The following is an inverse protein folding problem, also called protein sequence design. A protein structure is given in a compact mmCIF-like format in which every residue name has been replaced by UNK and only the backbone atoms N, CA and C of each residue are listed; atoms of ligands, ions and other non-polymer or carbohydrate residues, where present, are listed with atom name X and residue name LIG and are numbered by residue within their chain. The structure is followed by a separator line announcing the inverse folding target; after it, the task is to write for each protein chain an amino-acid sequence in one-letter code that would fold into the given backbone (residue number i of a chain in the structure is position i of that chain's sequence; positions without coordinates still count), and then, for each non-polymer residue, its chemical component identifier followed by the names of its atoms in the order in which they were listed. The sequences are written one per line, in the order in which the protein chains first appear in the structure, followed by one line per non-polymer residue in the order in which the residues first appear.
data_IF_366846895503
#
_entry.id   IF_366846895503
#
_cell.length_a   1.000
_cell.length_b   1.000
_cell.length_c   1.000
_cell.angle_alpha   90.00
_cell.angle_beta   90.00
_cell.angle_gamma   90.00
#
_symmetry.space_group_name_H-M   'P 1'
#
loop_
_entity.id
_entity.type
_entity.pdbx_description
1 polymer ?
#
# COMPACT_ATOMS: atom_id res chain seq x y z
N UNK A 1 7.98 -5.38 7.61
CA UNK A 1 8.76 -6.95 7.97
C UNK A 1 7.99 -7.29 6.85
N UNK A 2 8.22 -8.32 6.51
CA UNK A 2 8.16 -9.56 5.30
C UNK A 2 7.52 -10.94 6.58
N UNK A 3 6.51 -11.44 6.80
CA UNK A 3 6.47 -12.70 7.91
C UNK A 3 5.84 -13.53 7.16
N UNK A 4 6.53 -14.87 6.99
CA UNK A 4 5.80 -15.95 6.70
C UNK A 4 5.59 -17.05 7.56
N UNK A 5 5.59 -16.27 8.57
CA UNK A 5 5.37 -17.60 9.82
C UNK A 5 3.89 -17.42 11.02
N UNK A 6 3.78 -15.79 10.78
CA UNK A 6 3.00 -14.88 11.50
C UNK A 6 3.65 -14.56 12.68
N UNK A 7 4.92 -14.64 12.64
CA UNK A 7 5.46 -14.20 14.59
C UNK A 7 5.19 -13.23 15.42
N UNK A 8 4.98 -12.24 14.16
CA UNK A 8 5.84 -10.70 14.38
C UNK A 8 4.50 -10.09 14.34
N UNK A 9 2.77 -10.26 14.30
CA UNK A 9 1.68 -9.73 14.23
C UNK A 9 1.78 -8.93 15.42
N UNK A 10 2.19 -9.10 16.73
CA UNK A 10 2.17 -8.68 17.78
C UNK A 10 2.96 -7.22 18.03
N UNK A 11 3.75 -7.39 16.81
CA UNK A 11 4.20 -5.88 17.21
C UNK A 11 3.13 -5.05 16.44
N UNK A 12 2.31 -4.98 16.21
CA UNK A 12 0.68 -4.17 16.10
C UNK A 12 0.39 -4.00 17.29
N UNK A 13 0.17 -4.91 18.57
CA UNK A 13 -0.28 -4.49 19.83
C UNK A 13 0.60 -3.28 20.86
N UNK A 14 1.61 -3.72 20.74
CA UNK A 14 3.18 -2.69 21.27
C UNK A 14 3.38 -1.76 21.11
N UNK A 15 3.57 -1.43 19.41
CA UNK A 15 4.28 -0.63 18.73
C UNK A 15 3.72 0.36 17.64
N UNK A 16 2.35 -0.41 17.82
CA UNK A 16 1.12 0.38 16.48
C UNK A 16 1.20 -0.08 14.73
N UNK A 17 2.65 -1.32 14.91
CA UNK A 17 2.63 -1.55 13.48
C UNK A 17 1.89 -1.85 12.53
N UNK A 18 1.02 -1.34 11.46
CA UNK A 18 0.11 -1.92 10.74
C UNK A 18 0.15 -3.66 10.48
N UNK A 19 -0.68 -4.43 10.74
CA UNK A 19 -0.87 -5.75 9.61
C UNK A 19 -1.53 -6.10 8.34
N UNK A 20 -0.63 -6.20 7.59
CA UNK A 20 -1.98 -6.79 6.01
C UNK A 20 -1.49 -7.72 6.19
N UNK A 21 -2.48 -8.44 6.37
CA UNK A 21 -2.79 -10.12 5.61
C UNK A 21 -2.91 -10.08 4.28
N UNK A 22 -2.08 -11.42 3.68
CA UNK A 22 -1.96 -11.22 2.05
C UNK A 22 -3.37 -12.13 1.82
N UNK A 23 -3.84 -13.13 2.83
CA UNK A 23 -5.33 -13.80 2.59
C UNK A 23 -5.93 -13.15 1.45
N UNK A 24 -5.83 -11.37 2.03
CA UNK A 24 -7.07 -10.75 1.63
C UNK A 24 -6.97 -9.76 0.34
N UNK A 25 -5.70 -10.29 0.03
CA UNK A 25 -4.76 -9.04 -0.56
C UNK A 25 -4.61 -9.47 -2.44
N UNK A 26 -4.54 -8.78 -3.18
CA UNK A 26 -4.42 -8.75 -4.42
C UNK A 26 -2.85 -8.14 -5.11
N UNK A 27 -2.14 -9.28 -5.98
CA UNK A 27 -1.03 -8.69 -5.75
C UNK A 27 -1.07 -7.23 -6.47
N UNK A 28 -1.68 -6.54 -7.09
CA UNK A 28 -1.65 -5.21 -7.37
C UNK A 28 -1.75 -4.22 -6.54
N UNK A 29 -2.71 -4.71 -5.25
CA UNK A 29 -3.12 -3.69 -3.91
C UNK A 29 -1.77 -3.98 -3.39
N UNK A 30 -0.78 -5.30 -2.99
CA UNK A 30 0.28 -5.55 -2.15
C UNK A 30 1.57 -4.27 -2.99
N UNK A 31 1.56 -4.38 -4.13
CA UNK A 31 2.56 -3.42 -5.02
C UNK A 31 2.32 -1.87 -4.44
N UNK A 32 0.93 -1.32 -4.54
CA UNK A 32 0.51 0.15 -4.44
C UNK A 32 0.73 0.10 -2.99
N UNK A 33 0.50 -1.38 -1.77
CA UNK A 33 0.50 -0.80 -0.70
C UNK A 33 2.20 -0.32 0.11
N UNK A 34 3.13 -1.23 -0.90
CA UNK A 34 4.79 -1.12 -0.33
C UNK A 34 4.97 0.18 -1.03
N UNK A 35 4.58 0.95 -2.31
CA UNK A 35 4.43 2.51 -2.61
C UNK A 35 4.26 3.62 -1.36
N UNK A 36 2.88 3.16 -1.03
CA UNK A 36 2.07 3.97 0.63
C UNK A 36 2.52 4.04 1.93
N UNK A 37 3.07 2.71 2.03
CA UNK A 37 4.67 2.61 3.19
C UNK A 37 5.25 3.40 3.22
N UNK A 38 5.82 3.89 1.79
CA UNK A 38 6.67 4.33 1.66
C UNK A 38 6.72 6.21 1.82
N UNK A 39 5.39 6.27 1.24
CA UNK A 39 5.08 7.81 1.35
C UNK A 39 4.89 7.94 2.48
N UNK A 40 3.95 7.32 3.74
CA UNK A 40 3.33 7.60 4.87
C UNK A 40 4.29 7.49 6.34
N UNK A 41 5.79 6.48 5.69
CA UNK A 41 6.39 6.35 6.75
C UNK A 41 5.93 5.09 7.45
N UNK A 42 5.07 3.80 7.21
CA UNK A 42 4.47 3.46 7.89
C UNK A 42 5.54 1.97 8.39
N UNK A 43 4.86 1.82 9.24
CA UNK A 43 5.82 0.61 10.15
C UNK A 43 4.50 -0.15 10.26
N UNK A 44 4.90 -1.45 8.72
CA UNK A 44 4.32 -2.50 8.47
C UNK A 44 4.90 -3.79 9.08
N UNK A 45 3.93 -4.53 9.31
CA UNK A 45 4.33 -6.63 9.37
C UNK A 45 3.42 -7.17 8.34
N UNK A 46 3.76 -7.30 6.92
CA UNK A 46 3.56 -8.22 5.93
C UNK A 46 2.78 -9.71 6.43
N UNK A 47 1.82 -9.98 6.59
CA UNK A 47 1.86 -11.72 7.57
C UNK A 47 0.84 -12.41 6.22
N UNK A 48 2.31 -13.14 5.91
CA UNK A 48 1.82 -14.78 4.65
C UNK A 48 1.67 -15.96 5.34
N UNK A 49 1.26 -15.70 6.57
CA UNK A 49 0.73 -17.38 7.45
C UNK A 49 0.11 -18.33 6.88
N UNK A 50 -1.28 -17.45 6.43
CA UNK A 50 -2.47 -17.89 5.62
C UNK A 50 -2.46 -18.05 4.52
N UNK A 51 -1.02 -17.88 3.38
CA UNK A 51 -1.29 -18.37 2.25
C UNK A 51 -0.25 -19.15 2.04
N UNK A 52 -0.14 -20.04 0.99
CA UNK A 52 0.62 -21.07 0.27
C UNK A 52 1.97 -20.09 -0.03
N UNK A 53 2.89 -21.54 -0.64
CA UNK A 53 4.08 -21.14 -0.61
C UNK A 53 4.20 -20.25 -1.67
N UNK A 54 4.14 -20.64 -3.22
CA UNK A 54 3.86 -19.85 -4.03
C UNK A 54 3.13 -18.60 -3.89
N UNK A 55 2.15 -18.05 -3.20
CA UNK A 55 1.42 -17.22 -2.89
C UNK A 55 2.43 -15.91 -2.52
N UNK A 56 2.85 -16.70 -1.51
CA UNK A 56 4.30 -15.52 -0.47
C UNK A 56 5.24 -14.95 -1.19
N UNK A 57 5.63 -16.11 -2.07
CA UNK A 57 7.25 -15.41 -3.16
C UNK A 57 6.22 -14.05 -4.25
N UNK A 58 5.20 -14.55 -4.91
CA UNK A 58 4.24 -12.94 -5.30
C UNK A 58 3.95 -12.03 -4.62
N UNK A 59 3.70 -12.32 -3.48
CA UNK A 59 3.11 -11.28 -2.29
C UNK A 59 4.24 -10.25 -2.12
N UNK A 60 5.30 -10.83 -1.17
CA UNK A 60 6.56 -10.66 -1.04
C UNK A 60 7.05 -9.70 -2.09
N UNK A 61 6.91 -10.48 -3.23
CA UNK A 61 7.80 -9.83 -4.40
C UNK A 61 7.34 -8.10 -5.05
N UNK A 62 5.85 -8.35 -5.25
CA UNK A 62 5.17 -7.57 -5.06
C UNK A 62 5.27 -6.30 -4.77
N UNK A 63 5.29 -6.25 -3.03
CA UNK A 63 5.23 -5.43 -2.28
C UNK A 63 6.33 -5.06 -2.08
N UNK A 64 6.89 -5.65 -2.17
CA UNK A 64 9.12 -5.34 -2.00
C UNK A 64 9.29 -4.07 -3.26
N UNK A 65 8.65 -4.79 -4.42
CA UNK A 65 8.42 -3.79 -5.72
C UNK A 65 8.36 -2.65 -5.42
N UNK A 66 6.84 -2.87 -4.75
CA UNK A 66 5.98 -1.33 -4.45
C UNK A 66 7.18 -0.50 -3.69
N UNK A 67 7.72 -1.06 -2.94
CA UNK A 67 8.52 -0.20 -1.86
C UNK A 67 9.63 0.30 -2.53
N UNK A 68 10.43 -0.80 -3.87
CA UNK A 68 11.24 -0.54 -4.10
C UNK A 68 11.55 0.66 -4.80
N UNK A 69 10.24 0.75 -6.06
CA UNK A 69 9.86 1.88 -6.96
C UNK A 69 9.56 2.95 -6.46
N UNK A 70 9.17 3.15 -5.69
CA UNK A 70 8.54 4.67 -5.05
C UNK A 70 9.36 5.75 -5.63
N UNK A 71 8.27 7.07 -5.38
CA UNK A 71 9.31 8.10 -6.05
C UNK A 71 10.38 8.58 -5.02
N UNK A 72 10.84 9.39 -5.59
CA UNK A 72 12.55 9.74 -5.39
C UNK A 72 12.03 10.96 -3.85
N UNK A 73 11.23 11.21 -3.71
CA UNK A 73 10.48 12.26 -3.07
C UNK A 73 10.42 11.44 -1.44
N UNK A 74 9.90 9.57 -2.00
CA UNK A 74 9.91 9.37 -0.44
C UNK A 74 10.84 8.46 -0.08
N UNK A 75 11.84 8.71 -0.82
CA UNK A 75 13.61 8.21 -0.42
C UNK A 75 14.00 8.06 0.96
N UNK A 76 12.87 7.95 2.33
CA UNK A 76 13.83 8.24 3.51
C UNK A 76 14.14 6.79 3.79
N UNK A 77 14.95 7.23 4.72
CA UNK A 77 15.28 5.54 5.60
C UNK A 77 14.21 4.75 6.03
N UNK A 78 14.57 3.56 5.66
CA UNK A 78 13.14 2.66 6.26
C UNK A 78 13.96 1.37 6.20
N UNK A 79 14.04 0.41 7.10
CA UNK A 79 14.48 -1.08 7.22
C UNK A 79 13.41 -1.73 6.90
N UNK A 80 13.61 -2.82 6.26
CA UNK A 80 13.29 -3.86 5.70
C UNK A 80 13.82 -5.19 6.37
N UNK A 81 13.10 -5.82 6.97
CA UNK A 81 13.48 -7.24 7.72
C UNK A 81 12.28 -7.76 7.39
N UNK A 82 12.83 -9.19 6.38
CA UNK A 82 12.38 -10.16 5.77
C UNK A 82 12.99 -11.28 6.89
N UNK A 83 12.19 -12.00 7.53
CA UNK A 83 12.08 -13.47 8.08
C UNK A 83 12.33 -14.50 6.92
N UNK A 84 12.57 -15.79 7.59
CA UNK A 84 13.01 -16.90 6.55
C UNK A 84 13.24 -16.72 5.41
N UNK A 85 14.23 -15.82 5.07
CA UNK A 85 14.29 -15.48 4.00
C UNK A 85 15.34 -16.01 2.56
N UNK A 86 15.44 -17.37 3.21
CA UNK A 86 15.94 -18.69 2.28
C UNK A 86 14.64 -18.44 1.57
N UNK A 87 13.27 -18.27 1.93
CA UNK A 87 12.39 -18.78 1.18
C UNK A 87 11.74 -17.87 0.03
N UNK A 88 12.06 -16.79 0.29
CA UNK A 88 11.85 -15.79 -1.03
C UNK A 88 13.31 -15.61 -1.74
N UNK A 89 14.48 -16.45 -1.07
CA UNK A 89 15.56 -15.82 -2.52
C UNK A 89 16.44 -16.96 -2.26
N UNK A 90 15.94 -18.38 -2.44
CA UNK A 90 16.60 -19.83 -3.04
C UNK A 90 17.90 -19.99 -3.70
N UNK A 91 18.91 -20.67 -2.83
CA UNK A 91 19.50 -20.85 -4.19
C UNK A 91 19.48 -21.93 -5.25
N UNK A 92 18.62 -23.13 -4.63
CA UNK A 92 17.78 -24.00 -6.11
C UNK A 92 16.54 -24.04 -5.79
N UNK A 93 15.97 -24.34 -7.22
CA UNK A 93 14.55 -24.32 -7.77
C UNK A 93 14.23 -25.88 -6.76
N UNK A 94 13.25 -24.82 -5.86
CA UNK A 94 11.78 -25.83 -5.23
C UNK A 94 11.07 -26.31 -5.86
N UNK A 95 9.35 -26.75 -5.45
CA UNK A 95 7.80 -26.64 -6.11
C UNK A 95 7.50 -25.25 -6.75
N UNK A 96 7.67 -24.40 -6.39
CA UNK A 96 7.14 -23.22 -7.02
C UNK A 96 7.71 -22.88 -8.07
N UNK A 97 6.37 -22.31 -8.91
CA UNK A 97 6.90 -21.93 -10.64
C UNK A 97 8.17 -20.83 -10.31
N UNK A 98 8.67 -20.97 -11.66
CA UNK A 98 10.43 -20.15 -11.99
C UNK A 98 9.37 -18.57 -11.84
N UNK A 99 8.33 -18.09 -12.24
CA UNK A 99 8.15 -17.12 -11.87
C UNK A 99 8.10 -16.18 -11.32
N UNK A 100 7.21 -17.08 -10.28
CA UNK A 100 7.07 -16.60 -8.76
C UNK A 100 8.21 -16.36 -7.94
N UNK A 101 9.35 -17.51 -7.35
CA UNK A 101 10.76 -17.66 -7.73
C UNK A 101 11.42 -16.28 -8.01
N UNK A 102 11.36 -16.08 -9.22
CA UNK A 102 12.01 -14.89 -10.48
C UNK A 102 11.47 -13.41 -9.67
N UNK A 103 10.40 -13.63 -9.13
CA UNK A 103 9.68 -11.75 -9.01
C UNK A 103 10.15 -11.62 -7.95
N UNK A 104 10.19 -12.76 -6.72
CA UNK A 104 10.64 -12.76 -5.08
C UNK A 104 12.11 -12.61 -5.21
N UNK A 105 13.13 -13.24 -6.13
CA UNK A 105 14.33 -13.37 -5.67
C UNK A 105 15.13 -12.11 -6.04
N UNK A 106 14.43 -11.56 -7.55
CA UNK A 106 14.53 -10.65 -8.29
C UNK A 106 14.14 -9.02 -6.58
N UNK A 107 13.12 -9.09 -6.79
CA UNK A 107 12.95 -7.81 -5.29
C UNK A 107 13.98 -8.05 -4.70
N UNK A 108 14.62 -9.28 -3.85
CA UNK A 108 15.37 -9.44 -2.98
C UNK A 108 16.56 -8.79 -3.65
N UNK A 109 17.15 -9.63 -4.20
CA UNK A 109 18.34 -8.92 -5.02
C UNK A 109 18.10 -7.47 -5.37
N UNK A 110 17.18 -6.56 -5.42
CA UNK A 110 17.30 -4.96 -5.54
C UNK A 110 17.38 -4.56 -4.43
N UNK A 111 16.03 -5.00 -3.14
CA UNK A 111 16.29 -4.67 -1.93
C UNK A 111 18.09 -4.47 -1.37
N UNK A 112 18.52 -5.47 -1.60
CA UNK A 112 19.80 -5.61 -1.27
C UNK A 112 21.14 -5.17 -2.21
N UNK A 113 21.36 -5.14 -3.13
CA UNK A 113 22.09 -3.74 -3.61
C UNK A 113 22.00 -3.10 -4.32
N UNK A 114 20.61 -2.51 -4.55
CA UNK A 114 20.49 -1.20 -5.20
C UNK A 114 19.42 -0.45 -4.06
N UNK A 115 18.68 -1.27 -3.00
CA UNK A 115 18.12 -0.84 -1.72
C UNK A 115 18.76 0.73 -0.93
N UNK A 116 20.20 0.70 -1.13
CA UNK A 116 20.92 1.77 -0.55
C UNK A 116 20.80 2.87 -0.53
N UNK A 117 20.84 2.96 -2.09
CA UNK A 117 20.91 4.42 -3.42
C UNK A 117 19.37 4.95 -3.10
N UNK A 118 18.11 3.77 -2.41
CA UNK A 118 17.17 4.41 -2.22
C UNK A 118 16.15 5.09 -0.86
N UNK A 119 17.25 4.52 -0.48
CA UNK A 119 16.84 4.82 1.53
C UNK A 119 16.61 3.35 2.27
N UNK A 120 16.81 2.08 1.46
CA UNK A 120 16.26 0.88 1.79
C UNK A 120 17.40 0.08 2.08
N UNK A 121 17.42 -0.06 3.75
CA UNK A 121 18.35 -1.19 4.56
C UNK A 121 17.80 -3.04 4.93
N UNK A 122 18.15 -3.41 3.35
CA UNK A 122 17.76 -4.78 3.94
C UNK A 122 18.23 -5.45 5.36
N UNK A 123 17.55 -6.15 6.12
CA UNK A 123 17.63 -7.10 6.54
C UNK A 123 16.99 -8.70 6.78
N UNK A 124 17.99 -9.34 6.26
CA UNK A 124 17.80 -10.58 6.33
C UNK A 124 17.92 -11.77 7.30
N UNK A 125 16.96 -12.21 7.56
CA UNK A 125 16.87 -13.68 8.81
C UNK A 125 16.93 -14.96 8.32
N UNK A 126 17.53 -15.85 8.55
CA UNK A 126 17.63 -17.25 8.22
C UNK A 126 18.32 -17.90 8.95
N UNK A 127 17.40 -19.02 9.02
CA UNK A 127 17.96 -20.42 9.84
C UNK A 127 18.32 -21.12 8.89
N UNK A 128 18.96 -21.16 7.65
CA UNK A 128 19.67 -22.00 6.95
C UNK A 128 20.59 -21.50 5.73
N UNK A 129 21.76 -20.23 6.33
CA UNK A 129 22.31 -19.61 5.53
C UNK A 129 22.80 -20.02 4.05
N UNK A 130 22.91 -21.55 4.01
CA UNK A 130 23.73 -21.58 2.84
C UNK A 130 22.69 -22.27 1.80
N UNK A 131 21.28 -22.19 2.08
CA UNK A 131 20.17 -22.12 1.73
C UNK A 131 19.66 -20.80 0.52
N UNK A 132 20.28 -19.55 1.19
CA UNK A 132 20.39 -18.38 0.88
C UNK A 132 21.17 -17.87 -0.45
N UNK A 133 20.54 -17.63 -1.52
CA UNK A 133 20.99 -16.77 -2.36
C UNK A 133 22.77 -15.92 -2.55
N UNK A 134 23.77 -16.79 -3.02
CA UNK A 134 24.56 -15.87 -2.58
C UNK A 134 25.05 -14.54 -3.06
N UNK A 135 24.18 -14.14 -3.87
CA UNK A 135 24.00 -12.67 -4.68
C UNK A 135 23.15 -11.93 -3.59
N UNK A 136 22.43 -12.72 -2.86
CA UNK A 136 21.47 -11.60 -1.34
C UNK A 136 22.34 -11.47 -0.54
N UNK A 137 22.85 -12.92 0.08
CA UNK A 137 23.68 -12.78 1.08
C UNK A 137 25.26 -11.87 1.25
N UNK A 138 25.92 -11.75 0.06
CA UNK A 138 27.21 -10.86 0.05
C UNK A 138 27.07 -9.45 -0.06
N UNK A 139 25.68 -9.18 -0.52
CA UNK A 139 25.66 -7.95 -0.08
C UNK A 139 25.59 -7.07 0.94
N UNK A 140 25.29 -7.84 2.02
CA UNK A 140 25.32 -8.40 3.71
C UNK A 140 26.27 -7.63 3.79
N UNK A 141 26.87 -6.39 4.98
CA UNK A 141 27.57 -5.22 5.72
C UNK A 141 28.07 -5.47 7.14
N UNK A 142 26.45 -6.18 7.33
CA UNK A 142 26.50 -6.28 8.96
C UNK A 142 26.00 -7.79 9.13
N UNK A 143 26.37 -8.17 9.76
CA UNK A 143 26.29 -9.85 10.32
C UNK A 143 26.05 -10.29 11.82
N UNK A 144 25.03 -11.02 12.20
CA UNK A 144 24.96 -11.34 13.42
C UNK A 144 24.88 -12.84 13.22
N UNK A 145 25.83 -13.69 13.74
CA UNK A 145 26.03 -14.95 13.05
C UNK A 145 25.17 -16.15 14.74
N UNK A 146 24.61 -16.08 14.69
CA UNK A 146 23.72 -17.34 16.00
C UNK A 146 24.65 -18.97 15.69
N UNK A 147 23.99 -19.45 16.68
CA UNK A 147 24.52 -20.78 16.77
C UNK A 147 23.96 -21.78 15.55
N UNK A 148 25.07 -22.22 15.31
CA UNK A 148 24.71 -23.15 13.68
C UNK A 148 25.44 -24.46 13.92
N UNK A 149 25.28 -25.65 13.17
CA UNK A 149 25.34 -27.04 13.44
C UNK A 149 26.15 -27.58 11.73
N UNK A 150 25.58 -27.14 11.14
CA UNK A 150 25.75 -27.93 9.75
C UNK A 150 26.70 -27.28 9.36
N UNK A 151 27.78 -28.07 8.43
CA UNK A 151 29.38 -27.88 8.50
C UNK A 151 29.00 -26.93 6.94
N UNK A 152 28.25 -27.07 6.37
CA UNK A 152 27.68 -26.23 5.02
C UNK A 152 26.84 -24.72 5.76
N UNK A 153 26.91 -24.78 6.32
CA UNK A 153 26.29 -23.17 6.76
C UNK A 153 27.14 -22.48 7.85
N UNK A 154 28.09 -23.15 8.51
CA UNK A 154 29.44 -22.89 9.04
C UNK A 154 30.38 -22.10 8.08
N UNK A 155 30.70 -23.13 6.76
CA UNK A 155 31.73 -22.99 5.91
C UNK A 155 31.23 -21.41 5.16
N UNK A 156 30.09 -21.55 4.83
CA UNK A 156 29.02 -20.27 4.57
C UNK A 156 29.33 -18.96 5.29
N UNK A 157 29.19 -19.17 6.51
CA UNK A 157 29.03 -18.29 7.54
C UNK A 157 30.85 -17.41 7.76
N UNK A 158 31.47 -18.23 7.83
CA UNK A 158 33.30 -18.12 7.92
C UNK A 158 33.58 -17.64 6.51
N UNK A 159 32.94 -18.18 5.52
CA UNK A 159 33.68 -17.14 4.20
C UNK A 159 33.29 -15.55 3.97
N UNK A 160 31.79 -15.59 4.57
CA UNK A 160 31.05 -14.06 4.84
C UNK A 160 31.77 -13.40 5.97
N UNK A 161 32.58 -14.26 7.09
CA UNK A 161 33.26 -13.26 8.23
C UNK A 161 34.30 -13.08 7.92
N UNK A 162 35.34 -13.80 6.78
CA UNK A 162 36.73 -13.60 6.72
C UNK A 162 37.48 -13.99 7.22
N UNK A 163 36.36 -15.51 7.94
CA UNK A 163 37.73 -16.06 9.21
C UNK A 163 37.84 -17.28 8.34
N UNK A 164 39.07 -18.30 9.40
CA UNK A 164 38.82 -19.33 8.83
C UNK A 164 38.24 -20.49 9.42
N UNK A 165 37.82 -21.52 8.54
CA UNK A 165 36.87 -22.69 8.84
C UNK A 165 37.12 -23.32 10.30
N UNK A 166 38.38 -23.30 11.02
CA UNK A 166 38.77 -23.74 11.70
C UNK A 166 37.97 -23.24 12.94
N UNK A 167 38.24 -21.97 13.06
CA UNK A 167 37.54 -20.68 13.98
C UNK A 167 36.31 -20.69 13.84
N UNK A 168 35.33 -21.04 12.52
CA UNK A 168 34.08 -21.36 12.41
C UNK A 168 33.34 -22.11 13.42
N UNK A 169 33.97 -22.94 13.83
CA UNK A 169 33.42 -24.35 14.85
C UNK A 169 33.12 -23.74 15.82
N UNK A 170 33.66 -22.68 16.23
CA UNK A 170 33.50 -21.67 18.12
C UNK A 170 31.79 -21.24 17.98
N UNK A 171 31.19 -21.07 16.49
CA UNK A 171 29.58 -21.15 16.24
C UNK A 171 28.55 -22.41 16.96
N UNK A 172 28.98 -23.13 16.97
CA UNK A 172 28.34 -24.46 17.70
C UNK A 172 28.37 -24.61 19.06
N UNK A 173 29.02 -23.67 19.64
CA UNK A 173 29.32 -24.23 21.19
C UNK A 173 28.29 -22.09 21.61
N UNK A 174 27.95 -21.05 20.99
CA UNK A 174 27.12 -20.38 21.21
C UNK A 174 26.04 -20.83 21.64
N UNK A 175 25.84 -19.95 22.74
CA UNK A 175 24.44 -20.04 23.35
C UNK A 175 23.46 -19.50 23.32
N UNK A 176 22.01 -19.83 23.59
CA UNK A 176 21.03 -19.27 22.65
C UNK A 176 20.83 -17.68 23.19
N UNK A 177 20.60 -16.54 22.40
CA UNK A 177 20.86 -14.82 22.11
C UNK A 177 22.37 -14.70 22.34
N UNK A 178 23.02 -15.70 22.18
CA UNK A 178 24.44 -15.09 21.67
C UNK A 178 24.80 -15.33 20.15
N UNK A 179 25.53 -13.93 19.81
CA UNK A 179 25.51 -14.32 18.46
C UNK A 179 26.78 -13.27 18.31
N UNK A 180 28.03 -14.00 17.31
CA UNK A 180 29.18 -13.56 16.91
C UNK A 180 28.60 -12.07 16.06
N UNK A 181 29.07 -10.91 16.10
CA UNK A 181 28.99 -9.36 15.58
C UNK A 181 29.98 -9.08 14.91
N UNK A 182 29.68 -8.96 13.43
CA UNK A 182 30.70 -8.21 12.58
C UNK A 182 29.95 -7.56 11.52
N UNK A 183 30.55 -6.04 11.56
CA UNK A 183 29.89 -4.82 10.44
C UNK A 183 29.97 -3.53 10.94
N UNK A 184 30.34 -2.61 10.23
CA UNK A 184 30.16 -0.89 10.58
C UNK A 184 29.24 -0.53 11.39
N UNK A 185 28.52 -1.05 11.29
CA UNK A 185 27.15 -0.98 12.36
C UNK A 185 27.30 -1.13 13.90
N UNK A 186 27.84 -2.75 13.81
CA UNK A 186 28.02 -3.44 14.97
C UNK A 186 29.19 -3.16 15.54
N UNK A 187 30.31 -3.76 15.21
CA UNK A 187 32.05 -4.25 15.53
C UNK A 187 32.65 -4.47 14.29
N UNK A 188 33.85 -3.18 14.10
CA UNK A 188 34.94 -3.36 13.29
C UNK A 188 35.60 -5.12 13.31
N UNK A 189 35.90 -5.53 14.82
CA UNK A 189 36.30 -7.15 14.58
C UNK A 189 34.97 -8.27 15.06
N UNK A 190 35.39 -9.22 14.92
CA UNK A 190 34.34 -10.30 15.09
C UNK A 190 34.12 -10.04 17.18
N UNK A 191 32.75 -10.03 17.42
CA UNK A 191 33.12 -9.75 18.61
C UNK A 191 31.34 -10.61 19.16
N UNK A 192 31.48 -11.21 20.31
CA UNK A 192 30.70 -12.16 21.08
C UNK A 192 29.93 -10.98 21.95
N UNK A 193 28.38 -10.60 21.13
CA UNK A 193 27.56 -10.36 21.54
C UNK A 193 26.20 -10.97 22.57
N UNK A 194 25.92 -10.24 23.48
CA UNK A 194 24.47 -11.46 23.89
C UNK A 194 22.84 -10.30 23.61
N UNK A 195 21.65 -11.40 23.14
CA UNK A 195 20.53 -10.07 22.60
C UNK A 195 20.01 -9.66 24.62
N UNK A 196 19.51 -8.87 24.42
CA UNK A 196 18.85 -8.38 25.77
C UNK A 196 17.44 -8.84 25.52
N UNK A 197 16.64 -8.29 26.50
CA UNK A 197 15.23 -9.58 26.78
C UNK A 197 14.24 -8.51 25.68
N UNK A 198 13.35 -9.42 24.90
CA UNK A 198 12.44 -9.59 24.36
C UNK A 198 11.17 -8.89 24.82
N UNK A 199 10.15 -8.15 24.27
CA UNK A 199 9.29 -7.33 24.84
C UNK A 199 8.28 -8.07 24.59
N UNK A 200 8.20 -8.15 22.94
CA UNK A 200 6.94 -8.89 22.04
C UNK A 200 7.19 -10.43 22.50
N UNK A 201 6.32 -11.09 22.08
CA UNK A 201 6.29 -12.48 21.77
C UNK A 201 5.32 -12.96 20.82
N UNK A 202 6.02 -14.02 20.16
CA UNK A 202 4.71 -14.84 18.73
C UNK A 202 3.36 -14.79 19.79
N UNK A 203 2.77 -15.38 18.66
CA UNK A 203 1.28 -16.15 19.44
C UNK A 203 1.41 -17.63 19.10
N UNK A 204 2.42 -17.88 17.85
CA UNK A 204 2.78 -19.36 18.07
C UNK A 204 3.63 -19.80 19.11
N UNK A 205 3.26 -20.32 20.32
CA UNK A 205 3.68 -20.90 21.34
C UNK A 205 4.86 -22.16 20.89
N UNK A 206 5.19 -22.78 20.29
CA UNK A 206 5.47 -23.74 20.01
C UNK A 206 5.54 -25.08 21.09
N UNK A 207 4.99 -26.41 20.60
CA UNK A 207 3.79 -27.11 21.73
C UNK A 207 4.99 -27.36 22.80
N UNK A 208 4.05 -27.00 23.98
CA UNK A 208 5.06 -27.77 25.07
C UNK A 208 5.13 -28.93 25.30
N UNK A 209 5.89 -29.82 25.12
CA UNK A 209 6.36 -31.06 25.30
C UNK A 209 5.51 -31.55 26.69
N UNK A 210 4.27 -32.01 26.85
CA UNK A 210 3.41 -32.47 28.06
C UNK A 210 3.48 -33.88 27.68
N UNK A 211 3.88 -34.48 28.69
CA UNK A 211 3.53 -36.30 28.85
C UNK A 211 2.25 -37.04 28.39
N UNK A 212 2.30 -37.66 27.79
CA UNK A 212 1.08 -38.46 27.13
C UNK A 212 0.29 -38.58 28.19
N UNK A 213 -0.87 -38.99 28.98
CA UNK A 213 -1.20 -39.41 29.86
C UNK A 213 -2.15 -40.52 29.29
N UNK A 214 -1.35 -41.74 29.84
CA UNK A 214 -1.51 -42.99 29.63
C UNK A 214 -3.38 -43.31 28.96
N UNK A 215 -3.64 -43.89 28.17
CA UNK A 215 -4.58 -43.90 27.41
C UNK A 215 -4.71 -45.97 27.18
N UNK A 216 -5.74 -46.20 27.62
CA UNK A 216 -6.01 -48.16 27.66
C UNK A 216 -5.58 -47.93 26.10
N UNK A 217 -5.04 -49.49 25.41
CA UNK A 217 -4.85 -49.31 24.25
C UNK A 217 -6.01 -49.86 23.47
N UNK A 218 -7.23 -50.18 23.82
CA UNK A 218 -8.86 -50.72 23.96
C UNK A 218 -9.26 -49.16 23.69
N UNK A 219 -9.29 -48.10 24.68
CA UNK A 219 -9.86 -47.05 24.43
C UNK A 219 -9.13 -46.34 23.06
N UNK A 220 -8.26 -45.97 22.68
CA UNK A 220 -7.15 -46.13 21.73
C UNK A 220 -7.57 -46.39 20.71
N UNK A 221 -7.94 -47.27 20.78
CA UNK A 221 -8.04 -47.94 19.53
C UNK A 221 -9.85 -47.16 18.77
N UNK A 222 -10.49 -47.68 19.88
CA UNK A 222 -12.02 -47.27 19.92
C UNK A 222 -12.07 -45.25 19.13
N UNK A 223 -11.47 -44.91 20.07
CA UNK A 223 -11.33 -43.24 19.41
C UNK A 223 -10.51 -43.18 18.15
N UNK A 224 -9.61 -44.23 17.48
CA UNK A 224 -9.03 -43.79 16.84
C UNK A 224 -9.68 -44.08 15.10
N UNK A 225 -10.43 -45.12 15.39
CA UNK A 225 -11.52 -45.56 14.86
C UNK A 225 -12.78 -45.83 14.78
N UNK A 226 -13.02 -44.72 15.26
CA UNK A 226 -14.51 -44.11 15.48
C UNK A 226 -14.54 -43.51 14.12
N UNK A 227 -15.94 -44.21 14.10
CA UNK A 227 -16.85 -43.81 12.27
C UNK A 227 -16.58 -42.29 11.99
N UNK A 228 -15.61 -41.55 10.95
CA UNK A 228 -15.52 -40.22 10.71
C UNK A 228 -16.95 -39.94 10.58
N UNK A 229 -18.24 -39.19 10.84
CA UNK A 229 -19.35 -38.71 10.44
C UNK A 229 -18.96 -38.29 9.10
N UNK A 230 -19.93 -38.76 8.27
CA UNK A 230 -19.64 -37.95 6.62
C UNK A 230 -19.31 -36.60 6.67
N UNK A 231 -18.60 -36.09 6.48
CA UNK A 231 -18.09 -34.70 6.52
C UNK A 231 -19.61 -33.92 5.26
N UNK A 232 -19.95 -33.50 6.29
CA UNK A 232 -21.23 -32.31 5.81
C UNK A 232 -20.06 -31.42 4.95
N UNK A 233 -20.36 -31.20 3.50
CA UNK A 233 -19.34 -30.30 2.78
C UNK A 233 -19.77 -28.95 3.61
N UNK A 234 -18.75 -28.41 4.11
CA UNK A 234 -18.47 -27.11 5.10
C UNK A 234 -19.20 -26.04 4.08
N UNK A 235 -20.96 -25.55 4.40
CA UNK A 235 -21.43 -24.81 3.97
C UNK A 235 -20.66 -23.49 3.39
N UNK A 236 -20.71 -23.66 2.20
CA UNK A 236 -20.20 -22.55 1.63
C UNK A 236 -19.58 -21.55 2.35
N UNK A 237 -18.77 -20.72 3.03
CA UNK A 237 -18.26 -19.80 3.61
C UNK A 237 -19.30 -18.65 3.06
N UNK A 238 -20.09 -17.90 3.88
CA UNK A 238 -21.14 -16.98 3.81
C UNK A 238 -19.57 -16.14 3.32
N UNK A 239 -19.98 -15.48 1.98
CA UNK A 239 -19.59 -14.20 1.30
C UNK A 239 -18.80 -13.80 2.49
N UNK A 240 -17.54 -13.91 2.19
CA UNK A 240 -16.60 -13.08 2.85
C UNK A 240 -16.43 -11.40 2.81
N UNK A 241 -17.18 -10.70 3.89
CA UNK A 241 -17.14 -9.22 3.57
C UNK A 241 -15.79 -8.57 2.30
N UNK A 242 -16.37 -7.66 1.47
CA UNK A 242 -15.53 -7.61 0.79
C UNK A 242 -13.85 -6.99 1.26
N UNK A 243 -12.77 -7.85 0.49
CA UNK A 243 -11.49 -7.44 1.33
C UNK A 243 -11.30 -5.97 1.73
N UNK A 244 -10.69 -5.83 2.80
CA UNK A 244 -10.67 -4.81 3.37
C UNK A 244 -9.40 -3.57 2.44
N UNK A 245 -10.10 -2.12 2.51
CA UNK A 245 -9.46 -1.32 1.29
C UNK A 245 -8.29 -0.79 2.03
N UNK A 246 -7.31 -1.83 1.50
CA UNK A 246 -5.84 -1.89 2.27
C UNK A 246 -5.19 -0.09 1.71
N UNK A 247 -5.72 0.21 0.30
CA UNK A 247 -5.67 1.76 0.40
C UNK A 247 -6.18 3.05 1.24
N UNK A 248 -7.53 2.69 1.04
CA UNK A 248 -7.93 3.83 2.40
C UNK A 248 -7.26 3.27 3.82
N UNK A 249 -6.75 2.34 3.79
CA UNK A 249 -6.50 1.74 5.37
C UNK A 249 -4.80 2.84 5.79
N UNK A 250 -3.97 2.54 4.54
CA UNK A 250 -2.79 3.11 5.23
C UNK A 250 -2.63 4.58 5.13
N UNK A 251 -3.84 4.89 3.85
CA UNK A 251 -4.49 6.56 4.21
C UNK A 251 -4.66 7.22 5.68
N UNK A 252 -5.67 6.09 6.35
CA UNK A 252 -6.16 6.61 7.44
C UNK A 252 -4.67 6.23 8.66
N UNK A 253 -4.00 5.44 8.23
CA UNK A 253 -2.82 5.25 9.23
C UNK A 253 -1.87 6.26 9.34
N UNK A 254 -1.81 6.54 8.10
CA UNK A 254 -0.56 8.40 7.64
C UNK A 254 -1.52 9.08 8.74
N UNK A 255 -2.93 9.45 8.38
CA UNK A 255 -3.38 10.81 8.97
C UNK A 255 -3.66 10.65 10.16
N UNK A 256 -3.63 9.70 11.07
CA UNK A 256 -3.27 9.43 12.68
C UNK A 256 -2.05 9.49 12.83
N UNK A 257 -0.78 9.35 12.54
CA UNK A 257 0.35 9.31 12.92
C UNK A 257 0.65 10.66 12.75
N UNK A 258 0.06 11.71 11.46
CA UNK A 258 0.34 12.66 11.17
C UNK A 258 0.14 14.22 12.54
N UNK A 259 -1.28 13.10 13.64
CA UNK A 259 -2.14 13.60 14.31
C UNK A 259 -1.12 13.55 15.59
N UNK A 260 -0.14 12.69 15.90
CA UNK A 260 0.47 12.12 17.02
C UNK A 260 1.63 12.93 17.14
N UNK A 261 2.50 13.61 16.05
CA UNK A 261 3.94 14.19 15.66
C UNK A 261 3.52 16.09 16.49
N UNK A 262 3.69 16.07 17.22
CA UNK A 262 3.61 17.73 18.06
C UNK A 262 4.34 18.43 16.56
N UNK A 263 3.15 18.86 15.50
CA UNK A 263 3.82 20.50 14.99
C UNK A 263 4.00 21.15 15.16
N UNK A 264 5.19 22.18 15.46
CA UNK A 264 4.93 23.28 16.11
C UNK A 264 3.72 24.67 15.53
N UNK A 265 2.85 25.20 16.08
CA UNK A 265 2.35 25.77 15.92
C UNK A 265 2.61 26.94 15.14
N UNK A 266 1.82 26.41 13.81
CA UNK A 266 1.48 27.23 13.02
C UNK A 266 0.41 28.12 12.90
N UNK A 267 0.93 29.44 12.68
CA UNK A 267 0.12 30.66 12.97
C UNK A 267 -1.12 30.39 11.91
N UNK A 268 -2.52 29.94 12.32
CA UNK A 268 -3.55 29.80 11.30
C UNK A 268 -4.13 31.29 11.15
N UNK A 269 -3.17 31.26 9.53
CA UNK A 269 -3.76 32.62 8.76
C UNK A 269 -5.58 31.75 8.10
N UNK A 270 -6.37 32.18 8.59
CA UNK A 270 -7.46 32.09 7.87
C UNK A 270 -7.62 32.31 6.07
N UNK A 271 -7.50 31.32 5.44
CA UNK A 271 -7.22 31.91 4.04
C UNK A 271 -8.33 32.71 3.37
N UNK A 272 -8.20 33.72 1.97
CA UNK A 272 -8.98 34.08 1.83
C UNK A 272 -9.55 33.02 0.74
N UNK A 273 -11.08 33.34 0.94
CA UNK A 273 -11.44 32.60 -0.18
C UNK A 273 -11.13 32.29 -1.70
N UNK A 274 -10.92 33.65 -2.01
CA UNK A 274 -9.96 33.92 -3.63
C UNK A 274 -8.66 33.87 -3.65
N UNK A 275 -7.88 33.74 -2.33
CA UNK A 275 -7.08 33.30 -2.68
C UNK A 275 -6.64 31.95 -2.59
N UNK A 276 -8.00 30.79 -2.12
CA UNK A 276 -7.84 29.45 -2.53
C UNK A 276 -8.63 29.00 -3.30
N UNK A 277 -9.35 30.08 -4.15
CA UNK A 277 -9.94 29.88 -5.67
C UNK A 277 -8.89 29.81 -6.50
N UNK A 278 -7.70 31.15 -6.54
CA UNK A 278 -6.48 31.02 -7.37
C UNK A 278 -5.22 29.63 -7.31
N UNK A 279 -5.45 29.32 -6.10
CA UNK A 279 -4.57 28.43 -5.74
C UNK A 279 -4.75 26.76 -6.81
N UNK A 280 -6.25 26.80 -6.23
CA UNK A 280 -6.95 25.45 -6.93
C UNK A 280 -6.75 25.78 -8.75
N UNK A 281 -7.50 26.94 -9.37
CA UNK A 281 -7.42 27.34 -10.51
C UNK A 281 -5.82 26.79 -11.35
N UNK A 282 -4.88 27.98 -10.56
CA UNK A 282 -3.35 27.08 -11.00
C UNK A 282 -3.34 25.53 -11.15
N UNK A 283 -3.67 24.93 -9.75
CA UNK A 283 -3.75 23.43 -10.30
C UNK A 283 -3.80 22.83 -11.57
N UNK A 284 -5.28 23.27 -11.56
CA UNK A 284 -5.82 22.75 -13.10
C UNK A 284 -5.14 23.66 -14.22
N UNK A 285 -4.81 24.43 -14.28
CA UNK A 285 -3.63 25.14 -15.37
C UNK A 285 -2.28 24.10 -15.41
N UNK A 286 -2.01 23.42 -14.53
CA UNK A 286 -0.80 22.44 -14.53
C UNK A 286 -0.79 21.54 -16.18
N UNK A 287 0.51 21.27 -15.94
CA UNK A 287 0.42 20.53 -17.29
C UNK A 287 0.04 19.00 -17.25
N UNK A 288 -0.76 18.39 -18.06
CA UNK A 288 -1.38 17.50 -18.07
C UNK A 288 -2.54 17.21 -16.63
N UNK A 289 -2.88 18.26 -15.59
CA UNK A 289 -3.97 18.29 -14.79
C UNK A 289 -4.54 17.56 -15.33
N UNK A 290 -5.40 17.84 -16.21
CA UNK A 290 -7.32 16.93 -16.58
C UNK A 290 -6.69 15.38 -16.30
N UNK A 291 -5.53 14.74 -16.88
CA UNK A 291 -5.76 13.30 -16.40
C UNK A 291 -5.09 12.59 -14.61
N UNK A 292 -4.32 13.72 -14.05
CA UNK A 292 -4.08 13.51 -13.05
C UNK A 292 -4.89 12.98 -11.96
N UNK A 293 -4.77 11.49 -11.07
CA UNK A 293 -5.31 11.27 -9.76
C UNK A 293 -5.54 12.69 -9.05
N UNK A 294 -6.72 12.82 -8.34
CA UNK A 294 -7.15 13.79 -7.52
C UNK A 294 -6.48 13.91 -6.51
N UNK A 295 -6.19 12.91 -5.63
CA UNK A 295 -5.02 12.70 -4.49
C UNK A 295 -3.82 13.53 -4.98
N UNK A 296 -3.80 13.45 -6.15
CA UNK A 296 -2.00 13.83 -6.57
C UNK A 296 -2.55 15.39 -7.02
N UNK A 297 -3.60 16.31 -7.23
CA UNK A 297 -3.74 17.21 -7.67
C UNK A 297 -4.01 17.93 -6.44
N UNK A 298 -4.53 17.45 -5.15
CA UNK A 298 -4.66 17.78 -3.94
C UNK A 298 -3.43 17.84 -3.07
N UNK A 299 -2.83 17.39 -3.37
CA UNK A 299 -1.08 17.36 -2.73
C UNK A 299 -0.62 18.45 -3.88
N UNK A 300 -0.45 18.89 -5.10
CA UNK A 300 -0.19 20.14 -5.43
C UNK A 300 -0.53 21.30 -5.16
N UNK A 301 -2.09 21.22 -4.92
CA UNK A 301 -2.47 22.24 -3.85
C UNK A 301 -1.92 22.63 -2.65
N UNK A 302 -2.08 21.34 -1.58
CA UNK A 302 -1.32 21.42 -0.18
C UNK A 302 0.22 22.26 -0.44
N UNK A 303 0.90 21.97 -1.48
CA UNK A 303 2.14 22.18 -1.57
C UNK A 303 2.48 23.57 -2.06
N UNK A 304 1.26 24.32 -2.98
CA UNK A 304 1.07 25.47 -3.04
C UNK A 304 0.54 26.51 -2.00
N UNK A 305 -0.21 26.17 -1.61
CA UNK A 305 -0.56 26.51 -0.15
C UNK A 305 -0.10 26.85 1.08
N UNK A 306 1.05 25.63 1.16
CA UNK A 306 1.75 25.67 1.93
C UNK A 306 3.45 26.92 1.43
N UNK A 307 3.84 26.98 0.62
CA UNK A 307 4.57 28.11 -0.05
C UNK A 307 3.81 29.34 0.43
N UNK A 308 3.13 29.70 0.59
CA UNK A 308 1.66 30.74 0.60
C UNK A 308 1.59 30.80 2.23
N UNK A 309 1.97 30.35 2.64
CA UNK A 309 2.26 30.09 4.28
C UNK A 309 0.76 29.62 5.08
N UNK A 310 -0.15 28.97 4.38
CA UNK A 310 -1.71 28.41 4.36
C UNK A 310 -1.46 27.62 5.56
N UNK A 311 -2.21 27.32 6.17
CA UNK A 311 -1.85 25.88 7.15
C UNK A 311 -2.50 24.92 6.44
N UNK A 312 -1.67 23.99 6.54
CA UNK A 312 -2.21 22.36 6.02
C UNK A 312 -3.73 21.98 5.69
N UNK A 313 -4.54 22.18 6.24
CA UNK A 313 -5.85 21.68 6.31
C UNK A 313 -6.94 23.14 6.14
N UNK A 314 -6.10 23.81 5.14
CA UNK A 314 -6.93 25.00 4.57
C UNK A 314 -8.13 24.91 3.63
N UNK A 315 -8.19 23.63 3.32
CA UNK A 315 -9.10 23.09 2.24
C UNK A 315 -9.14 21.52 2.16
N UNK A 316 -10.35 20.96 3.21
CA UNK A 316 -10.60 19.41 3.05
C UNK A 316 -10.56 19.15 1.74
N UNK A 317 -10.41 17.38 1.65
CA UNK A 317 -10.50 17.21 0.27
C UNK A 317 -11.94 17.22 -0.84
N UNK A 318 -12.88 17.03 0.21
CA UNK A 318 -14.23 17.14 -0.57
C UNK A 318 -14.42 18.17 -1.46
N UNK A 319 -14.16 19.37 -0.44
CA UNK A 319 -14.31 21.16 -0.73
C UNK A 319 -13.31 21.22 -2.20
N UNK A 320 -12.19 20.79 -1.81
CA UNK A 320 -11.24 20.47 -2.79
C UNK A 320 -11.92 20.06 -4.14
N UNK A 321 -12.24 18.85 -3.77
CA UNK A 321 -12.79 18.00 -4.76
C UNK A 321 -14.23 19.35 -5.85
N UNK A 322 -14.78 19.48 -5.11
CA UNK A 322 -16.15 20.45 -5.28
C UNK A 322 -15.66 21.85 -6.31
N UNK A 323 -14.43 22.20 -6.01
CA UNK A 323 -14.06 23.60 -6.28
C UNK A 323 -13.36 23.35 -7.51
N UNK A 324 -12.73 21.70 -7.57
CA UNK A 324 -11.89 21.52 -8.84
C UNK A 324 -12.72 21.61 -10.09
N UNK A 325 -13.75 20.22 -9.16
CA UNK A 325 -14.92 20.54 -10.82
C UNK A 325 -15.40 21.41 -11.41
N UNK A 326 -15.94 22.61 -10.49
CA UNK A 326 -16.24 23.81 -10.56
C UNK A 326 -15.45 24.67 -11.41
N UNK A 327 -14.36 24.51 -11.21
CA UNK A 327 -13.47 25.51 -12.08
C UNK A 327 -12.98 24.32 -13.56
N UNK A 328 -12.84 23.61 -13.58
CA UNK A 328 -13.08 22.25 -14.74
C UNK A 328 -14.09 22.77 -15.50
N UNK A 329 -14.85 23.21 -15.08
CA UNK A 329 -16.34 23.04 -15.71
C UNK A 329 -16.12 24.33 -16.57
N UNK A 330 -15.19 25.43 -16.32
CA UNK A 330 -15.01 26.68 -16.76
C UNK A 330 -15.84 27.67 -15.85
N UNK A 331 -16.23 27.38 -15.19
CA UNK A 331 -16.63 28.54 -14.32
C UNK A 331 -15.51 29.63 -13.25
N UNK A 332 -16.12 30.71 -13.57
CA UNK A 332 -15.23 31.78 -12.71
C UNK A 332 -15.52 31.96 -11.44
N UNK A 333 -14.99 32.43 -10.25
CA UNK A 333 -15.64 33.17 -8.71
C UNK A 333 -16.43 33.69 -8.74
N UNK A 334 -16.47 34.63 -9.51
CA UNK A 334 -17.85 35.67 -9.38
C UNK A 334 -19.16 34.66 -10.07
N UNK A 335 -18.77 33.77 -10.46
CA UNK A 335 -20.37 33.18 -11.00
C UNK A 335 -20.62 32.15 -10.15
N UNK A 336 -19.96 31.41 -9.98
CA UNK A 336 -19.93 30.37 -9.12
C UNK A 336 -20.06 30.59 -7.40
N UNK A 337 -20.56 31.54 -6.91
CA UNK A 337 -21.39 32.27 -5.75
C UNK A 337 -22.76 32.64 -5.80
N UNK A 338 -23.02 32.71 -7.64
CA UNK A 338 -24.72 33.06 -8.33
C UNK A 338 -25.58 31.44 -7.41
N UNK A 339 -26.75 32.18 -7.14
CA UNK A 339 -28.14 31.11 -7.20
C UNK A 339 -28.19 29.93 -7.79
N UNK A 340 -28.18 30.60 -9.16
CA UNK A 340 -28.49 29.52 -10.57
C UNK A 340 -26.99 28.41 -9.90
N UNK A 341 -25.57 28.76 -10.11
CA UNK A 341 -25.04 27.73 -10.22
C UNK A 341 -25.11 26.82 -8.87
N UNK A 342 -25.43 27.29 -7.49
CA UNK A 342 -25.56 26.63 -6.33
C UNK A 342 -26.62 25.63 -6.79
N UNK A 343 -27.74 25.66 -7.26
CA UNK A 343 -28.27 24.83 -7.73
C UNK A 343 -28.15 23.72 -8.78
N UNK A 344 -27.38 24.07 -9.65
CA UNK A 344 -26.79 22.76 -10.22
C UNK A 344 -25.42 22.19 -9.01
N UNK A 345 -25.00 23.00 -8.31
CA UNK A 345 -24.07 22.07 -7.24
C UNK A 345 -24.83 21.12 -6.19
N UNK A 346 -26.17 21.52 -6.29
CA UNK A 346 -26.86 20.86 -5.01
C UNK A 346 -27.42 19.70 -5.84
N UNK A 347 -28.05 19.53 -7.42
CA UNK A 347 -28.09 18.38 -7.69
C UNK A 347 -26.93 17.53 -7.99
N UNK A 348 -25.58 18.29 -8.45
CA UNK A 348 -24.22 17.60 -8.56
C UNK A 348 -23.89 16.37 -7.17
N UNK A 349 -24.07 16.76 -5.81
CA UNK A 349 -23.76 16.79 -4.89
C UNK A 349 -24.84 15.07 -4.25
N UNK A 350 -25.78 14.53 -5.26
CA UNK A 350 -26.94 13.57 -5.35
C UNK A 350 -26.32 12.61 -6.17
N UNK A 351 -25.16 12.78 -6.63
CA UNK A 351 -24.54 12.09 -8.04
C UNK A 351 -23.22 11.67 -7.04
N UNK A 352 -22.40 10.39 -7.67
CA UNK A 352 -20.96 9.90 -7.70
C UNK A 352 -20.43 11.17 -7.80
N UNK A 353 -18.88 10.72 -6.63
CA UNK A 353 -18.18 11.91 -7.40
C UNK A 353 -17.08 11.98 -8.61
N UNK A 354 -17.04 10.94 -9.12
CA UNK A 354 -16.56 10.34 -10.36
C UNK A 354 -17.64 11.26 -11.33
N UNK A 355 -18.77 11.39 -11.45
CA UNK A 355 -19.50 11.71 -12.78
C UNK A 355 -19.76 13.45 -12.16
N UNK A 356 -19.87 13.86 -11.13
CA UNK A 356 -20.14 14.68 -10.19
C UNK A 356 -19.27 16.08 -11.52
N UNK A 357 -18.33 15.88 -12.51
CA UNK A 357 -17.65 16.90 -13.00
C UNK A 357 -17.89 16.95 -14.58
N UNK A 358 -18.61 16.13 -14.95
CA UNK A 358 -19.07 15.47 -16.14
C UNK A 358 -20.48 16.04 -16.13
N UNK A 359 -21.16 16.32 -15.34
CA UNK A 359 -22.69 16.92 -14.56
C UNK A 359 -22.50 18.34 -14.69
N UNK A 360 -21.29 19.01 -13.59
CA UNK A 360 -21.01 20.56 -14.06
C UNK A 360 -20.86 20.72 -15.28
N UNK A 361 -19.85 20.37 -15.89
CA UNK A 361 -19.75 20.87 -17.57
C UNK A 361 -20.81 21.04 -18.38
N UNK A 362 -22.02 20.19 -18.08
CA UNK A 362 -23.10 20.32 -18.67
C UNK A 362 -24.01 21.01 -18.43
N UNK A 363 -24.12 21.16 -17.00
CA UNK A 363 -24.94 22.37 -16.67
C UNK A 363 -24.50 23.90 -16.85
N UNK A 364 -23.20 24.16 -16.51
CA UNK A 364 -22.62 25.31 -17.66
C UNK A 364 -22.93 25.27 -18.70
N UNK A 365 -22.56 24.65 -19.28
CA UNK A 365 -23.22 24.91 -20.94
C UNK A 365 -24.31 25.23 -21.27
N UNK A 366 -25.36 23.91 -20.73
CA UNK A 366 -26.61 24.55 -20.54
C UNK A 366 -27.27 25.88 -19.80
N UNK A 367 -26.76 26.12 -18.70
CA UNK A 367 -26.78 27.50 -17.99
C UNK A 367 -26.66 28.68 -19.15
N UNK A 368 -25.07 28.54 -20.07
CA UNK A 368 -24.60 29.36 -21.29
C UNK A 368 -25.78 29.15 -22.14
N UNK A 369 -26.41 28.45 -22.54
CA UNK A 369 -27.24 28.01 -23.83
C UNK A 369 -26.58 27.90 -24.87
N UNK A 370 -24.73 27.26 -24.63
CA UNK A 370 -23.62 27.03 -25.55
C UNK A 370 -24.03 25.67 -25.99
N UNK A 371 -23.53 24.98 -27.27
CA UNK A 371 -23.52 23.87 -28.12
C UNK A 371 -23.09 22.71 -27.22
N UNK A 372 -23.54 21.92 -27.38
CA UNK A 372 -23.48 20.75 -26.21
C UNK A 372 -21.70 20.56 -26.14
N UNK A 373 -20.98 19.76 -25.02
CA UNK A 373 -19.87 19.70 -25.47
C UNK A 373 -19.78 18.40 -25.98
N UNK A 374 -18.34 18.30 -26.56
CA UNK A 374 -18.04 16.68 -27.72
C UNK A 374 -17.74 16.00 -26.37
N UNK A 375 -17.11 14.72 -27.26
CA UNK A 375 -16.65 13.67 -26.52
C UNK A 375 -15.74 13.73 -25.76
N UNK A 376 -14.91 14.76 -26.45
CA UNK A 376 -13.49 14.75 -25.74
C UNK A 376 -13.21 15.77 -24.42
N UNK A 377 -14.42 16.48 -24.73
CA UNK A 377 -14.25 17.41 -23.30
C UNK A 377 -15.01 17.01 -22.30
N UNK A 378 -16.03 15.79 -22.36
CA UNK A 378 -16.66 14.94 -21.40
C UNK A 378 -15.46 14.66 -20.77
N UNK A 379 -14.77 13.58 -21.75
CA UNK A 379 -13.71 12.55 -21.64
C UNK A 379 -12.34 13.44 -20.64
N UNK A 380 -12.30 14.70 -20.97
CA UNK A 380 -11.15 15.04 -20.07
C UNK A 380 -12.43 15.86 -18.60
N UNK A 381 -13.39 16.01 -18.28
CA UNK A 381 -14.54 16.23 -17.18
C UNK A 381 -14.37 15.07 -16.63
N UNK A 382 -14.40 13.91 -17.53
CA UNK A 382 -14.54 12.35 -16.47
C UNK A 382 -13.16 11.70 -15.98
N UNK A 383 -11.82 12.73 -16.41
CA UNK A 383 -10.49 11.96 -16.21
C UNK A 383 -10.41 11.08 -17.36
N UNK A 384 -10.45 10.75 -18.30
CA UNK A 384 -10.46 9.55 -19.30
C UNK A 384 -10.22 9.85 -20.49
N UNK A 385 -9.09 9.25 -21.19
CA UNK A 385 -9.04 9.01 -22.43
C UNK A 385 -9.49 8.33 -23.56
N UNK A 386 -10.67 7.25 -23.00
CA UNK A 386 -11.64 6.71 -23.64
C UNK A 386 -13.22 7.39 -23.92
N UNK A 387 -13.10 7.93 -24.93
CA UNK A 387 -14.17 8.52 -25.62
C UNK A 387 -15.67 7.65 -25.05
N UNK A 388 -15.25 6.15 -25.21
CA UNK A 388 -16.65 5.10 -25.32
C UNK A 388 -16.75 5.29 -23.63
N UNK A 389 -15.91 5.19 -22.67
CA UNK A 389 -16.41 5.61 -21.48
C UNK A 389 -17.46 6.99 -21.11
N UNK A 390 -17.26 8.04 -21.51
CA UNK A 390 -17.21 9.28 -21.60
C UNK A 390 -18.65 9.49 -21.78
N UNK A 391 -18.92 9.01 -23.09
CA UNK A 391 -20.73 8.49 -23.67
C UNK A 391 -21.14 7.65 -22.68
N UNK A 392 -20.76 6.69 -21.92
CA UNK A 392 -21.60 5.79 -21.07
C UNK A 392 -21.74 6.66 -19.50
N UNK A 393 -21.38 7.41 -19.30
CA UNK A 393 -21.44 8.62 -18.21
C UNK A 393 -22.37 9.49 -18.94
N UNK A 394 -22.90 9.92 -19.78
CA UNK A 394 -24.34 10.68 -20.21
C UNK A 394 -25.40 9.98 -20.27
N UNK A 395 -25.32 8.61 -20.31
CA UNK A 395 -26.60 7.49 -20.40
C UNK A 395 -26.92 7.53 -18.95
N UNK A 396 -25.60 7.29 -17.71
CA UNK A 396 -25.81 7.18 -16.56
C UNK A 396 -26.56 8.36 -16.01
N UNK A 397 -26.67 9.40 -16.56
CA UNK A 397 -26.68 10.68 -16.00
C UNK A 397 -28.32 10.58 -15.97
N UNK A 398 -28.58 10.56 -17.34
CA UNK A 398 -29.83 10.30 -18.24
C UNK A 398 -31.21 8.87 -17.12
N UNK A 399 -30.06 7.47 -17.13
CA UNK A 399 -30.62 6.86 -15.73
C UNK A 399 -30.72 7.28 -14.38
N UNK A 400 -30.30 8.02 -14.17
CA UNK A 400 -30.46 9.46 -12.65
C UNK A 400 -31.51 9.98 -13.11
N UNK A 401 -32.06 10.53 -13.81
CA UNK A 401 -32.78 11.24 -14.22
C UNK A 401 -32.84 12.75 -13.59
N UNK A 402 -31.29 13.23 -14.11
CA UNK A 402 -30.65 14.68 -13.59
C UNK A 402 -30.54 15.56 -15.06
N UNK A 403 -30.28 14.40 -15.95
CA UNK A 403 -30.61 14.71 -17.70
C UNK A 403 -31.58 14.43 -18.04
N UNK A 404 -31.65 15.15 -19.60
CA UNK A 404 -32.92 14.51 -20.60
C UNK A 404 -31.89 14.75 -22.01
N UNK A 405 -30.92 13.17 -22.56
CA UNK A 405 -30.30 13.57 -24.25
C UNK A 405 -31.35 13.67 -25.41
N UNK A 406 -31.15 14.40 -25.94
CA UNK A 406 -32.10 14.42 -27.19
C UNK A 406 -30.92 14.58 -28.67
N UNK A 407 -30.93 13.51 -29.14
CA UNK A 407 -30.20 13.42 -30.73
C UNK A 407 -31.41 14.37 -31.63
N UNK A 408 -30.31 15.36 -32.13
CA UNK A 408 -31.26 16.45 -33.44
C UNK A 408 -30.47 15.99 -34.61
N UNK A 409 -30.77 16.39 -35.77
CA UNK A 409 -29.87 16.72 -36.65
C UNK A 409 -28.65 17.25 -37.28
N UNK A 410 -28.46 18.81 -35.39
CA UNK A 410 -27.47 19.38 -35.62
C UNK A 410 -26.48 19.01 -34.55
N UNK A 411 -26.47 17.54 -33.70
CA UNK A 411 -25.95 17.33 -32.68
C UNK A 411 -26.89 16.48 -31.66
N UNK A 412 -26.14 16.41 -30.41
CA UNK A 412 -26.69 16.05 -29.12
C UNK A 412 -27.49 17.32 -28.45
N UNK A 413 -28.97 17.48 -27.67
CA UNK A 413 -28.50 18.28 -27.09
C UNK A 413 -29.10 17.57 -25.48
N UNK A 414 -28.38 18.44 -24.77
CA UNK A 414 -28.83 17.97 -23.16
C UNK A 414 -29.92 18.70 -22.32
N UNK A 415 -30.31 18.47 -21.82
CA UNK A 415 -31.37 19.53 -20.61
C UNK A 415 -30.96 19.12 -19.33
N UNK A 416 -31.38 20.04 -18.62
CA UNK A 416 -30.92 20.01 -17.42
C UNK A 416 -31.79 19.28 -16.48
N UNK A 417 -32.66 18.28 -15.96
CA UNK A 417 -33.82 18.20 -15.16
C UNK A 417 -34.04 19.31 -14.12
N UNK A 418 -34.93 19.90 -13.95
CA UNK A 418 -35.19 20.29 -12.78
C UNK A 418 -34.39 21.55 -12.79
N UNK A 419 -33.97 22.30 -13.15
CA UNK A 419 -33.36 23.43 -13.13
C UNK A 419 -33.91 24.16 -15.07
N UNK A 420 -34.34 23.81 -15.71
CA UNK A 420 -35.13 24.06 -16.90
C UNK A 420 -33.93 24.49 -18.10
N UNK A 421 -32.84 24.01 -17.44
CA UNK A 421 -31.65 24.96 -18.65
C UNK A 421 -31.37 23.95 -19.70
N UNK A 422 -30.84 24.06 -20.95
CA UNK A 422 -30.39 23.52 -22.05
C UNK A 422 -29.09 23.97 -23.08
N UNK A 423 -28.89 22.80 -23.64
CA UNK A 423 -27.52 23.25 -24.84
C UNK A 423 -28.32 23.29 -26.17
N UNK A 424 -27.64 24.15 -26.71
CA UNK A 424 -28.52 24.74 -27.83
C UNK A 424 -27.72 23.38 -29.53
#
# INVERSE_FOLDING_TARGET
MIDPEGDFVTLADHYGHLVIDVEDQSEASLRAAGERVRAHRASVVLNLEQVEAEMQLRAAGAFLNGMFEAPRAHWYPALVVVDEAQLFAPVASGDTSDEARRLSLGAMTNLMCRGRKRGLAGVIATQRLAKLAKNVAAEASNFLMGRTFLDIDMARAADLLGMERRAAESFRDLARGQFMALGPALSRRPKLVAIGPVTTASHATGPVLVPLEPVSAEDLRDIILEPVHEFTPRARRESRPPPPDLLAQLDAYGAERESEEPAPAAVSIEADPDQLWSLVAEVVAGEGSDYKPLATLYQDFQLRARIQGLSRNVLELGSFSRMLATIRAGMDRERSEGEEWKQAQTVAATLPEDVQGVFLLLARTALDAETCPDDDALARAYGTHSLGRARRQLNYLEEREVIVLQDTPLGRRVAIVGLGWQTT
#
